data_IF_398722780880
#
_entry.id   IF_398722780880
#
_cell.length_a   1.000
_cell.length_b   1.000
_cell.length_c   1.000
_cell.angle_alpha   90.00
_cell.angle_beta   90.00
_cell.angle_gamma   90.00
#
_symmetry.space_group_name_H-M   'P 1'
#
loop_
_entity.id
_entity.type
_entity.pdbx_description
1 polymer ?
#
# COMPACT_ATOMS: atom_id res chain seq x y z
N UNK A 1 7.57 -3.85 17.74
CA UNK A 1 6.19 -4.20 17.16
C UNK A 1 6.37 -3.21 16.05
N UNK A 2 6.37 -1.66 16.12
CA UNK A 2 5.60 -0.94 15.22
C UNK A 2 6.31 -0.16 13.85
N UNK A 3 7.81 -0.89 13.83
CA UNK A 3 8.63 -1.26 12.91
C UNK A 3 8.05 -2.34 12.17
N UNK A 4 7.49 -3.58 12.60
CA UNK A 4 6.67 -4.37 11.32
C UNK A 4 5.58 -3.61 10.84
N UNK A 5 4.69 -2.93 11.67
CA UNK A 5 3.61 -2.07 10.64
C UNK A 5 4.05 -1.52 9.84
N UNK A 6 4.88 -0.45 9.89
CA UNK A 6 5.72 0.59 9.04
C UNK A 6 5.74 -0.06 7.73
N UNK A 7 6.51 -1.63 7.74
CA UNK A 7 6.95 -2.36 6.91
C UNK A 7 5.92 -2.99 6.02
N UNK A 8 4.73 -3.33 6.81
CA UNK A 8 3.66 -3.81 6.20
C UNK A 8 3.00 -2.79 5.63
N UNK A 9 2.73 -1.72 5.71
CA UNK A 9 1.99 -0.59 4.78
C UNK A 9 2.89 0.29 4.27
N UNK A 10 4.19 -0.41 4.32
CA UNK A 10 5.07 0.28 2.70
C UNK A 10 5.02 -0.85 1.81
N UNK A 11 4.96 -2.44 2.31
CA UNK A 11 4.71 -3.20 1.52
C UNK A 11 3.33 -3.06 0.40
N UNK A 12 2.23 -2.92 1.24
CA UNK A 12 1.12 -2.72 0.38
C UNK A 12 0.86 -1.87 -0.26
N UNK A 13 1.67 -0.46 -0.24
CA UNK A 13 2.37 0.54 -0.88
C UNK A 13 2.63 0.49 -1.82
N UNK A 14 3.68 -0.59 -2.18
CA UNK A 14 4.37 -1.08 -3.35
C UNK A 14 3.70 -1.88 -4.27
N UNK A 15 3.31 -2.83 -3.84
CA UNK A 15 2.14 -3.65 -4.14
C UNK A 15 1.25 -3.26 -4.58
N UNK A 16 0.06 -2.83 -3.64
CA UNK A 16 -1.34 -2.80 -4.24
C UNK A 16 -1.25 -1.56 -4.55
N UNK A 17 -0.90 -0.16 -4.32
CA UNK A 17 -0.96 0.98 -4.81
C UNK A 17 -0.36 2.00 -5.32
N UNK A 18 0.75 0.94 -6.47
CA UNK A 18 1.35 1.39 -7.18
C UNK A 18 2.16 2.40 -7.28
N UNK A 19 2.71 2.51 -6.07
CA UNK A 19 3.91 3.42 -5.23
C UNK A 19 5.61 3.11 -6.04
N UNK A 20 5.76 1.46 -6.46
CA UNK A 20 7.24 1.36 -7.37
C UNK A 20 6.71 1.81 -8.60
N UNK A 21 6.10 2.17 -9.24
CA UNK A 21 5.75 2.40 -10.62
C UNK A 21 5.17 4.39 -10.63
N UNK A 22 5.94 4.67 -9.40
CA UNK A 22 5.54 6.13 -9.63
C UNK A 22 6.51 6.80 -10.21
N UNK A 23 6.34 7.27 -11.25
CA UNK A 23 7.33 8.57 -12.02
C UNK A 23 7.16 9.71 -11.82
N UNK A 24 8.37 10.13 -11.89
CA UNK A 24 8.24 11.75 -11.37
C UNK A 24 8.53 12.48 -12.38
N UNK A 25 7.22 12.95 -13.05
CA UNK A 25 6.94 14.40 -14.02
C UNK A 25 7.69 15.63 -13.35
N UNK A 26 6.98 15.51 -11.91
CA UNK A 26 7.04 16.98 -11.04
C UNK A 26 6.93 16.61 -9.85
N UNK A 27 7.81 17.26 -8.95
CA UNK A 27 8.11 16.75 -7.30
C UNK A 27 7.13 17.19 -6.80
N UNK A 28 6.42 18.03 -6.86
CA UNK A 28 4.97 18.45 -5.78
C UNK A 28 3.75 17.23 -6.22
N UNK A 29 3.79 17.05 -7.78
CA UNK A 29 2.81 15.91 -8.08
C UNK A 29 3.11 14.82 -7.38
N UNK A 30 4.03 14.33 -7.67
CA UNK A 30 5.22 13.09 -7.08
C UNK A 30 4.95 12.84 -5.49
N UNK A 31 5.15 13.72 -4.63
CA UNK A 31 5.33 13.68 -3.24
C UNK A 31 4.25 13.45 -3.07
N UNK A 32 2.57 14.69 -3.52
CA UNK A 32 0.95 14.30 -3.30
C UNK A 32 0.69 12.85 -3.33
N UNK A 33 1.42 12.23 -4.63
CA UNK A 33 0.66 10.96 -4.46
C UNK A 33 1.27 9.62 -3.48
N UNK A 34 2.77 10.31 -3.55
CA UNK A 34 3.36 9.16 -2.45
C UNK A 34 2.62 9.22 -0.96
N UNK A 35 2.50 10.69 -0.84
CA UNK A 35 1.57 10.90 0.81
C UNK A 35 0.11 10.16 0.66
N UNK A 36 -0.78 10.59 -0.39
CA UNK A 36 -2.13 9.55 -0.62
C UNK A 36 -1.55 8.18 -0.93
N UNK A 37 -0.75 7.78 -1.33
CA UNK A 37 -0.95 6.41 -1.65
C UNK A 37 -0.38 5.88 0.13
N UNK A 38 0.72 6.52 0.81
CA UNK A 38 1.30 5.96 1.76
C UNK A 38 -0.39 6.03 3.15
N UNK A 39 -0.76 7.09 2.70
CA UNK A 39 -1.96 7.47 3.66
C UNK A 39 -3.53 5.69 3.54
N UNK A 40 -3.50 6.24 2.28
CA UNK A 40 -4.43 4.52 1.69
C UNK A 40 -3.96 3.62 2.20
N UNK A 41 -2.95 3.29 1.82
CA UNK A 41 -2.26 1.86 2.50
C UNK A 41 -2.12 1.69 3.89
N UNK A 42 -2.17 3.01 4.58
CA UNK A 42 -2.33 2.59 6.11
C UNK A 42 -3.83 2.51 6.86
N UNK A 43 -5.13 3.25 5.89
CA UNK A 43 -6.19 2.97 6.06
C UNK A 43 -6.49 1.78 5.81
N UNK A 44 -5.89 1.20 4.69
CA UNK A 44 -6.42 -0.77 4.29
C UNK A 44 -5.58 -1.52 5.75
N UNK A 45 -4.57 -1.61 5.90
CA UNK A 45 -4.12 -2.24 6.67
C UNK A 45 -4.78 -1.87 8.49
N UNK A 46 -5.10 -0.59 8.46
CA UNK A 46 -6.14 -0.86 9.66
C UNK A 46 -7.16 -1.76 9.84
N UNK A 47 -7.54 -1.27 8.32
CA UNK A 47 -8.77 -1.98 8.30
C UNK A 47 -8.82 -3.86 8.43
N UNK A 48 -7.46 -4.40 7.29
CA UNK A 48 -6.93 -5.57 7.73
C UNK A 48 -7.20 -6.45 9.34
N UNK A 49 -6.23 -4.91 10.16
CA UNK A 49 -6.58 -5.63 11.54
C UNK A 49 -7.64 -5.66 12.44
N UNK A 50 -8.54 -4.83 12.13
CA UNK A 50 -10.13 -4.39 12.18
C UNK A 50 -11.03 -5.86 12.16
N UNK A 51 -10.72 -6.77 10.93
CA UNK A 51 -11.35 -7.75 10.48
C UNK A 51 -10.83 -8.79 10.85
N UNK A 52 -9.67 -9.00 11.77
CA UNK A 52 -8.55 -10.01 11.58
C UNK A 52 -8.32 -10.85 10.70
N UNK A 53 -7.77 -9.93 9.24
CA UNK A 53 -7.63 -10.91 8.41
C UNK A 53 -5.79 -10.77 8.25
N UNK A 54 -5.34 -11.32 8.36
CA UNK A 54 -3.98 -11.78 8.02
C UNK A 54 -3.42 -10.87 6.59
N UNK A 55 -2.71 -9.85 7.32
CA UNK A 55 -2.38 -9.15 5.84
C UNK A 55 -1.24 -9.61 4.90
N UNK A 56 -0.40 -10.46 5.19
CA UNK A 56 0.01 -11.13 4.10
C UNK A 56 -0.43 -11.92 2.96
N UNK A 57 -1.90 -12.52 3.65
CA UNK A 57 -2.97 -13.49 2.96
C UNK A 57 -3.62 -12.41 2.06
N UNK A 58 -3.89 -11.30 2.24
CA UNK A 58 -4.38 -9.99 1.47
C UNK A 58 -3.82 -9.48 0.53
N UNK A 59 -2.44 -9.48 0.51
CA UNK A 59 -1.24 -8.66 0.08
C UNK A 59 -1.60 -9.94 -1.55
N UNK A 60 -1.14 -11.46 -0.97
CA UNK A 60 -0.72 -11.89 -1.82
C UNK A 60 -2.17 -12.53 -2.67
N UNK A 61 -3.77 -12.09 -2.34
CA UNK A 61 -4.59 -12.11 -3.27
C UNK A 61 -4.88 -11.12 -4.43
N UNK A 62 -4.63 -9.98 -3.88
CA UNK A 62 -4.76 -8.16 -4.63
C UNK A 62 -3.43 -8.28 -5.20
N UNK A 63 -2.39 -8.28 -4.93
CA UNK A 63 -1.04 -8.18 -5.62
C UNK A 63 -1.77 -9.34 -6.61
N UNK A 64 -1.56 -10.21 -6.78
CA UNK A 64 -2.12 -11.46 -8.09
C UNK A 64 -3.46 -10.95 -9.22
N UNK A 65 -4.21 -10.12 -8.45
CA UNK A 65 -5.61 -9.13 -9.64
C UNK A 65 -4.99 -7.94 -9.95
N UNK A 66 -3.78 -7.67 -10.08
CA UNK A 66 -3.16 -5.86 -10.69
C UNK A 66 -3.62 -6.23 -12.34
N UNK A 67 -3.54 -7.51 -12.96
CA UNK A 67 -4.14 -7.57 -14.30
C UNK A 67 -5.18 -7.85 -14.57
N UNK A 68 -6.36 -7.29 -13.36
CA UNK A 68 -7.61 -7.45 -13.84
C UNK A 68 -8.08 -6.28 -14.25
N UNK A 69 -7.77 -4.87 -14.33
CA UNK A 69 -7.88 -3.72 -14.32
C UNK A 69 -7.05 -2.76 -15.19
#
# INVERSE_FOLDING_TARGET
MERSKIEHIFKIAKEIFGMKDLHIYSKRTALWRAFATVYVSTLFYQSLERNEINPHKAMGLLSHKKDAW
#
